data_IF_022173560480
#
_entry.id   IF_022173560480
#
_cell.length_a   1.000
_cell.length_b   1.000
_cell.length_c   1.000
_cell.angle_alpha   90.00
_cell.angle_beta   90.00
_cell.angle_gamma   90.00
#
_symmetry.space_group_name_H-M   'P 1'
#
loop_
_entity.id
_entity.type
_entity.pdbx_description
1 polymer ?
#
# COMPACT_ATOMS: atom_id res chain seq x y z
N UNK A 1 28.32 -7.01 6.68
CA UNK A 1 27.52 -6.15 6.11
C UNK A 1 26.83 -6.44 7.15
N UNK A 2 26.15 -5.23 8.32
CA UNK A 2 25.36 -5.44 8.96
C UNK A 2 23.69 -5.55 8.72
N UNK A 3 23.08 -6.23 8.98
CA UNK A 3 21.78 -6.43 8.30
C UNK A 3 20.93 -5.49 9.38
N UNK A 4 20.55 -4.16 8.71
CA UNK A 4 20.08 -3.38 9.45
C UNK A 4 18.60 -4.34 9.37
N UNK A 5 18.21 -4.41 11.20
CA UNK A 5 17.06 -5.25 11.61
C UNK A 5 15.95 -3.58 11.31
N UNK A 6 16.03 -2.89 11.10
CA UNK A 6 15.02 -1.86 11.04
C UNK A 6 14.82 -0.93 9.69
N UNK A 7 13.62 -0.34 8.94
CA UNK A 7 13.60 0.26 7.95
C UNK A 7 12.15 1.10 8.16
N UNK A 8 12.74 2.39 7.82
CA UNK A 8 11.80 3.67 8.00
C UNK A 8 11.20 3.64 6.01
N UNK A 9 9.72 3.87 6.30
CA UNK A 9 9.08 3.95 4.55
C UNK A 9 8.32 4.60 4.35
N UNK A 10 7.78 6.10 3.60
CA UNK A 10 7.31 6.87 3.32
C UNK A 10 5.82 5.66 2.59
N UNK A 11 4.67 5.93 3.12
CA UNK A 11 3.97 5.19 2.26
C UNK A 11 2.96 6.74 1.67
N UNK A 12 2.85 6.68 0.19
CA UNK A 12 2.67 7.68 -0.23
C UNK A 12 1.03 7.91 -0.91
N UNK A 13 0.15 8.51 -0.67
CA UNK A 13 -1.12 8.86 -0.53
C UNK A 13 -1.51 9.06 -2.29
N UNK A 14 -2.47 8.24 -2.96
CA UNK A 14 -2.96 8.98 -4.74
C UNK A 14 -4.32 9.70 -4.15
N UNK A 15 -4.18 10.35 -5.73
CA UNK A 15 -5.83 10.65 -6.14
C UNK A 15 -6.04 10.27 -7.11
N UNK A 16 -7.03 10.15 -7.50
CA UNK A 16 -7.82 10.50 -9.34
C UNK A 16 -7.80 11.63 -10.15
N UNK A 17 -6.81 11.73 -10.62
CA UNK A 17 -6.87 13.05 -11.68
C UNK A 17 -8.27 13.23 -12.75
N UNK A 18 -8.86 11.60 -12.82
CA UNK A 18 -10.27 11.33 -13.81
C UNK A 18 -10.42 9.74 -13.51
N UNK A 19 -11.63 10.00 -13.51
CA UNK A 19 -12.27 8.72 -13.33
C UNK A 19 -13.86 8.39 -14.27
N UNK A 20 -13.51 7.17 -15.12
CA UNK A 20 -15.12 7.04 -15.53
C UNK A 20 -15.59 5.59 -15.02
N UNK A 21 -16.45 5.59 -14.83
CA UNK A 21 -17.48 4.34 -14.46
C UNK A 21 -18.24 3.69 -16.63
N UNK A 22 -16.88 2.88 -16.75
CA UNK A 22 -17.34 2.49 -18.14
C UNK A 22 -18.66 1.68 -18.26
N UNK A 23 -18.67 0.81 -16.95
CA UNK A 23 -19.76 -0.13 -17.25
C UNK A 23 -19.73 -0.76 -15.35
N UNK A 24 -21.04 -1.20 -15.73
CA UNK A 24 -21.35 -2.51 -14.43
C UNK A 24 -21.15 -3.70 -14.75
N UNK A 25 -20.21 -4.44 -14.28
CA UNK A 25 -20.09 -6.04 -14.56
C UNK A 25 -21.09 -6.98 -14.20
N UNK A 26 -21.36 -7.85 -14.61
CA UNK A 26 -22.12 -9.24 -14.09
C UNK A 26 -21.44 -9.53 -12.48
N UNK A 27 -20.25 -9.55 -12.13
CA UNK A 27 -19.87 -9.43 -11.10
C UNK A 27 -19.82 -8.89 -9.84
N UNK A 28 -21.28 -7.72 -10.15
CA UNK A 28 -21.19 -6.32 -9.24
C UNK A 28 -20.43 -5.83 -9.25
N UNK A 29 -19.09 -5.47 -9.48
CA UNK A 29 -18.10 -4.41 -9.60
C UNK A 29 -18.46 -3.69 -11.01
N UNK A 30 -17.76 -2.63 -10.91
CA UNK A 30 -17.82 -1.38 -11.79
C UNK A 30 -16.54 -1.37 -12.68
N UNK A 31 -16.84 -1.96 -14.38
CA UNK A 31 -15.96 -1.29 -15.21
C UNK A 31 -15.46 0.02 -14.95
N UNK A 32 -13.87 0.74 -14.60
CA UNK A 32 -13.66 1.82 -14.57
C UNK A 32 -12.33 2.42 -15.40
N UNK A 33 -12.39 3.08 -15.68
CA UNK A 33 -10.83 3.84 -16.43
C UNK A 33 -10.65 5.27 -15.49
N UNK A 34 -9.16 5.39 -15.15
CA UNK A 34 -8.46 6.43 -13.95
C UNK A 34 -7.62 6.94 -14.50
N UNK A 35 -7.17 8.09 -14.05
CA UNK A 35 -5.62 8.44 -14.19
C UNK A 35 -5.33 8.49 -12.39
N UNK A 36 -4.26 7.56 -12.14
CA UNK A 36 -4.15 7.59 -10.70
C UNK A 36 -3.07 8.41 -10.55
N UNK A 37 -2.48 9.47 -9.61
CA UNK A 37 -1.54 9.93 -9.35
C UNK A 37 -1.31 9.93 -8.15
N UNK A 38 0.54 9.18 -7.60
CA UNK A 38 0.71 9.74 -6.53
C UNK A 38 0.99 10.65 -6.20
N UNK A 39 0.95 11.75 -4.58
CA UNK A 39 0.95 12.71 -4.28
C UNK A 39 1.81 12.84 -3.11
N UNK A 40 2.71 13.94 -2.40
CA UNK A 40 3.50 14.00 -1.54
C UNK A 40 2.54 14.26 0.13
N UNK A 41 1.52 13.92 0.07
CA UNK A 41 0.92 13.10 1.93
C UNK A 41 1.11 11.88 1.90
N UNK A 42 1.65 11.31 3.16
CA UNK A 42 2.09 10.20 3.00
C UNK A 42 1.50 9.42 4.77
N UNK A 43 1.47 8.31 5.10
CA UNK A 43 1.79 7.74 6.56
C UNK A 43 2.82 7.29 6.12
N UNK A 44 3.82 7.57 7.59
CA UNK A 44 5.05 6.51 7.72
C UNK A 44 5.25 5.47 8.71
N UNK A 45 5.63 4.19 7.89
CA UNK A 45 6.27 3.07 8.54
C UNK A 45 7.79 3.29 9.01
N UNK A 46 7.52 2.64 10.32
CA UNK A 46 9.06 2.08 10.71
C UNK A 46 8.56 0.67 11.06
N UNK A 47 9.66 -0.23 10.60
CA UNK A 47 9.53 -1.34 10.50
C UNK A 47 10.23 -2.07 11.22
N UNK A 48 10.47 -3.09 12.06
CA UNK A 48 11.66 -4.00 12.71
C UNK A 48 11.52 -5.42 12.76
N UNK A 49 12.50 -5.98 12.26
CA UNK A 49 12.67 -7.22 12.44
C UNK A 49 12.64 -7.74 14.31
N UNK A 50 12.04 -9.06 14.46
CA UNK A 50 12.01 -9.70 15.82
C UNK A 50 12.37 -10.76 15.68
N UNK A 51 13.06 -10.75 17.01
CA UNK A 51 13.06 -12.64 17.28
C UNK A 51 12.28 -13.41 17.60
N UNK A 52 10.99 -12.74 18.52
CA UNK A 52 9.56 -13.08 18.81
C UNK A 52 9.06 -13.43 17.17
N UNK A 53 8.29 -14.60 17.33
CA UNK A 53 7.60 -14.77 16.49
C UNK A 53 5.99 -13.66 16.07
N UNK A 54 5.72 -13.36 14.88
CA UNK A 54 4.13 -12.95 15.14
C UNK A 54 4.39 -11.56 14.54
N UNK A 55 3.40 -10.59 14.38
CA UNK A 55 3.15 -9.61 13.89
C UNK A 55 2.21 -8.38 14.51
N UNK A 56 3.39 -7.60 15.35
CA UNK A 56 3.03 -6.44 16.20
C UNK A 56 3.15 -5.13 15.46
N UNK A 57 1.50 -4.32 15.87
CA UNK A 57 1.18 -3.00 14.75
C UNK A 57 1.07 -1.95 16.13
N UNK A 58 1.93 -0.97 16.00
CA UNK A 58 1.11 0.21 17.24
C UNK A 58 0.88 1.48 16.17
N UNK A 59 0.10 2.27 16.46
CA UNK A 59 -0.74 3.58 15.41
C UNK A 59 -1.26 4.72 16.44
N UNK A 60 -0.97 5.96 16.02
CA UNK A 60 -1.32 6.90 16.30
C UNK A 60 -2.65 7.21 16.21
N UNK A 61 -4.03 5.86 16.17
CA UNK A 61 -5.18 6.54 15.26
C UNK A 61 -5.86 4.97 16.53
N UNK A 62 -6.33 5.33 17.71
CA UNK A 62 -6.50 3.97 18.50
C UNK A 62 -8.20 3.12 17.85
N UNK A 63 -8.71 4.10 16.73
CA UNK A 63 -9.92 3.23 16.42
C UNK A 63 -9.52 2.42 15.10
N UNK A 64 -7.91 2.36 14.63
CA UNK A 64 -7.66 1.51 13.76
C UNK A 64 -7.06 0.15 14.21
N UNK A 65 -8.02 -0.64 13.55
CA UNK A 65 -7.12 -2.49 14.04
C UNK A 65 -5.61 -2.53 13.63
N UNK A 66 -5.23 -3.17 15.00
CA UNK A 66 -3.87 -3.94 14.78
C UNK A 66 -3.69 -5.27 14.96
N UNK A 67 -5.09 -6.10 14.08
CA UNK A 67 -4.56 -7.48 13.87
C UNK A 67 -5.13 -7.54 12.41
N UNK A 68 -5.78 -8.92 12.23
CA UNK A 68 -5.94 -9.46 10.68
C UNK A 68 -6.73 -8.69 9.95
N UNK A 69 -7.61 -7.71 10.71
CA UNK A 69 -8.39 -6.80 9.71
C UNK A 69 -7.60 -5.89 9.31
N UNK A 70 -6.36 -5.23 9.86
CA UNK A 70 -5.89 -4.10 9.27
C UNK A 70 -4.73 -4.71 7.81
N UNK A 71 -5.04 -3.98 6.89
CA UNK A 71 -4.37 -4.51 5.07
C UNK A 71 -2.54 -4.53 5.73
N UNK A 72 -2.19 -3.32 6.34
CA UNK A 72 -0.93 -4.02 6.99
C UNK A 72 -0.22 -5.42 7.06
N UNK A 73 -1.64 -6.00 8.58
CA UNK A 73 -1.46 -7.30 9.04
C UNK A 73 -0.87 -8.19 7.81
N UNK A 74 -1.94 -7.78 6.81
CA UNK A 74 -2.69 -9.22 5.77
C UNK A 74 -1.75 -9.25 5.22
N UNK A 75 -0.75 -7.80 4.72
CA UNK A 75 0.64 -7.40 3.74
C UNK A 75 1.83 -8.33 4.25
N UNK A 76 1.86 -8.17 5.45
CA UNK A 76 2.84 -8.87 6.29
C UNK A 76 3.18 -10.04 6.45
N UNK A 77 2.09 -11.18 6.82
CA UNK A 77 1.49 -12.05 7.07
C UNK A 77 1.49 -13.02 5.52
N UNK A 78 1.14 -12.42 4.71
CA UNK A 78 1.03 -12.93 3.12
C UNK A 78 2.51 -13.42 3.01
N UNK A 79 3.41 -12.36 2.80
CA UNK A 79 4.82 -12.78 2.77
C UNK A 79 5.74 -13.81 3.63
N UNK A 80 5.58 -13.62 5.05
CA UNK A 80 5.90 -14.37 6.28
C UNK A 80 5.44 -16.15 5.80
N UNK A 81 3.76 -16.22 5.62
CA UNK A 81 3.59 -17.25 5.37
C UNK A 81 4.06 -18.01 4.25
N UNK A 82 4.55 -17.42 2.99
CA UNK A 82 4.99 -17.69 1.85
C UNK A 82 6.52 -17.87 1.52
N UNK A 83 7.36 -17.48 2.52
CA UNK A 83 8.58 -17.80 2.92
C UNK A 83 8.95 -18.32 4.08
N UNK A 84 8.17 -18.76 4.85
CA UNK A 84 8.03 -19.74 5.87
C UNK A 84 9.01 -19.08 7.29
N UNK A 85 8.82 -17.42 7.32
CA UNK A 85 9.39 -16.74 7.93
C UNK A 85 9.19 -17.13 9.40
N UNK A 86 10.13 -17.83 9.94
CA UNK A 86 10.10 -17.85 11.49
C UNK A 86 9.91 -16.83 12.50
N UNK A 87 10.95 -15.23 12.19
CA UNK A 87 11.35 -14.37 13.06
C UNK A 87 9.32 -13.68 12.84
N UNK A 88 9.48 -12.65 13.76
CA UNK A 88 8.64 -11.61 13.86
C UNK A 88 9.04 -10.29 12.96
N UNK A 89 7.93 -9.17 12.90
CA UNK A 89 7.77 -7.85 13.04
C UNK A 89 7.16 -6.92 13.81
N UNK A 90 7.85 -5.50 14.44
CA UNK A 90 7.27 -5.18 14.67
C UNK A 90 7.19 -3.52 14.27
N UNK A 91 5.97 -3.15 13.92
CA UNK A 91 5.54 -2.01 12.94
C UNK A 91 5.04 -0.62 13.92
N UNK A 92 5.54 0.30 13.43
CA UNK A 92 4.88 1.90 14.15
C UNK A 92 4.44 2.70 13.07
N UNK A 93 3.09 2.69 12.53
CA UNK A 93 2.71 3.30 11.89
C UNK A 93 2.07 4.81 12.51
N UNK A 94 2.57 5.96 12.00
CA UNK A 94 2.40 7.42 12.00
C UNK A 94 1.78 7.78 10.64
N UNK A 95 0.14 7.38 11.31
CA UNK A 95 -1.11 8.07 10.11
C UNK A 95 -1.36 9.49 9.62
N UNK A 96 -1.09 9.73 8.71
CA UNK A 96 -1.30 11.08 8.19
C UNK A 96 -2.61 11.31 7.43
N UNK A 97 -2.76 10.26 6.24
CA UNK A 97 -3.69 10.49 4.88
C UNK A 97 -4.68 9.99 5.91
N UNK A 98 -5.41 10.53 5.59
CA UNK A 98 -7.12 10.50 6.21
C UNK A 98 -7.78 9.49 5.95
N UNK A 99 -8.40 8.43 6.83
CA UNK A 99 -9.18 7.98 6.63
C UNK A 99 -10.73 7.52 5.74
N UNK A 100 -10.86 6.66 4.88
CA UNK A 100 -11.89 6.63 3.89
C UNK A 100 -12.09 7.73 2.94
N UNK A 101 -11.01 8.71 2.81
CA UNK A 101 -10.86 9.56 1.88
C UNK A 101 -10.53 9.53 0.47
N UNK A 102 -10.79 7.96 0.15
CA UNK A 102 -10.51 7.63 -1.40
C UNK A 102 -8.99 8.14 -1.90
N UNK A 103 -8.36 8.33 -0.98
CA UNK A 103 -6.65 8.38 -0.94
C UNK A 103 -5.80 7.29 -0.97
N UNK A 104 -6.44 6.44 -0.69
CA UNK A 104 -5.96 4.68 -0.60
C UNK A 104 -4.71 4.57 0.65
N UNK A 105 -5.36 4.91 1.80
CA UNK A 105 -4.30 5.36 2.72
C UNK A 105 -4.17 3.50 3.37
N UNK A 106 -4.43 2.99 3.87
CA UNK A 106 -4.72 1.66 4.01
C UNK A 106 -3.98 0.67 3.10
N UNK A 107 -4.28 0.96 2.16
CA UNK A 107 -3.63 0.25 0.48
C UNK A 107 -1.97 0.80 0.59
N UNK A 108 -1.50 1.96 0.40
CA UNK A 108 -0.19 2.57 0.03
C UNK A 108 0.59 1.89 1.73
N UNK A 109 -0.18 2.10 3.01
CA UNK A 109 0.35 0.79 3.87
C UNK A 109 0.48 -0.20 3.81
N UNK A 110 0.17 -1.08 3.42
CA UNK A 110 -0.41 -2.19 2.85
C UNK A 110 1.03 -2.54 1.94
N UNK A 111 1.05 -1.72 0.58
CA UNK A 111 2.23 -1.69 -0.02
C UNK A 111 3.79 -1.42 0.25
N UNK A 112 4.00 -0.22 1.36
CA UNK A 112 5.26 0.07 1.47
C UNK A 112 5.45 -1.37 2.71
N UNK A 113 4.42 -2.25 3.95
CA UNK A 113 4.75 -3.31 4.59
C UNK A 113 5.18 -4.58 3.42
N UNK A 114 4.52 -4.71 2.02
CA UNK A 114 5.47 -5.71 1.54
C UNK A 114 6.75 -5.34 0.93
N UNK A 115 6.67 -3.78 0.62
CA UNK A 115 8.51 -3.96 0.20
C UNK A 115 8.86 -3.82 1.92
N UNK A 116 8.91 -3.47 2.85
CA UNK A 116 9.69 -3.49 3.46
C UNK A 116 9.91 -5.00 4.05
N UNK A 117 8.56 -5.90 4.60
CA UNK A 117 9.47 -7.08 4.85
C UNK A 117 9.90 -7.72 3.74
N UNK A 118 9.76 -7.60 2.01
CA UNK A 118 10.86 -8.18 1.19
C UNK A 118 12.53 -7.42 1.29
N UNK A 119 12.56 -6.04 2.03
CA UNK A 119 13.93 -5.87 2.10
C UNK A 119 14.56 -6.32 3.37
N UNK A 120 14.19 -6.61 4.67
CA UNK A 120 14.14 -7.10 6.04
C UNK A 120 14.27 -8.15 5.74
N UNK A 121 13.79 -9.00 5.19
CA UNK A 121 14.34 -10.36 5.23
C UNK A 121 14.79 -11.13 3.79
N UNK A 122 15.24 -9.79 3.03
CA UNK A 122 16.04 -9.89 1.71
C UNK A 122 15.61 -11.39 0.78
N UNK A 123 14.27 -10.86 0.66
CA UNK A 123 13.69 -11.96 -0.16
C UNK A 123 13.80 -12.33 -1.58
N UNK A 124 13.87 -11.15 -2.29
CA UNK A 124 14.51 -10.68 -3.53
C UNK A 124 13.31 -10.79 -4.33
N UNK A 125 12.44 -10.46 -4.09
CA UNK A 125 11.08 -9.60 -4.96
C UNK A 125 11.23 -8.57 -5.70
N UNK A 126 11.01 -8.45 -6.73
CA UNK A 126 10.65 -7.70 -7.76
C UNK A 126 9.83 -7.02 -7.69
N UNK A 127 9.39 -5.64 -8.09
CA UNK A 127 8.79 -4.62 -7.70
C UNK A 127 7.46 -5.67 -8.71
N UNK A 128 6.85 -5.95 -9.66
CA UNK A 128 5.92 -6.88 -10.58
C UNK A 128 5.99 -7.86 -9.04
N UNK A 129 6.63 -8.73 -9.04
CA UNK A 129 6.33 -9.77 -7.98
C UNK A 129 5.79 -9.57 -6.62
N UNK A 130 5.82 -7.86 -5.91
CA UNK A 130 5.07 -7.91 -4.76
C UNK A 130 3.53 -6.69 -5.61
N UNK A 131 3.79 -6.55 -6.72
CA UNK A 131 2.24 -6.20 -7.61
C UNK A 131 1.62 -6.92 -7.48
N UNK A 132 1.72 -8.03 -7.90
CA UNK A 132 1.02 -9.85 -8.11
C UNK A 132 0.52 -10.20 -6.91
N UNK A 133 1.29 -9.88 -5.52
CA UNK A 133 0.62 -10.35 -4.53
C UNK A 133 -0.32 -9.39 -4.12
N UNK A 134 0.07 -8.43 -4.49
CA UNK A 134 -0.82 -6.87 -3.46
C UNK A 134 -2.20 -7.12 -4.32
N UNK A 135 -2.45 -7.54 -5.18
CA UNK A 135 -3.81 -8.00 -5.81
C UNK A 135 -5.24 -8.58 -4.62
N UNK A 136 -4.04 -9.30 -3.96
CA UNK A 136 -4.89 -10.14 -3.29
C UNK A 136 -4.92 -9.81 -2.15
N UNK A 137 -4.34 -8.60 -1.25
CA UNK A 137 -4.79 -7.51 -0.49
C UNK A 137 -5.91 -6.28 -0.69
N UNK A 138 -5.60 -6.19 -1.72
CA UNK A 138 -6.53 -4.99 -2.41
C UNK A 138 -6.06 -4.08 -3.72
N UNK A 139 -7.29 -3.81 -4.68
CA UNK A 139 -7.03 -3.36 -5.73
C UNK A 139 -6.17 -1.98 -5.77
N UNK A 140 -6.17 -1.37 -4.96
CA UNK A 140 -4.98 -0.33 -5.17
C UNK A 140 -3.93 -0.71 -4.50
N UNK A 141 -3.31 -1.82 -4.19
CA UNK A 141 -2.12 -2.31 -3.67
C UNK A 141 -1.54 -2.46 -4.53
N UNK A 142 -1.31 -2.59 -5.91
CA UNK A 142 0.22 -2.90 -6.71
C UNK A 142 0.18 -1.58 -7.47
N UNK A 143 -1.08 -0.83 -7.63
CA UNK A 143 -0.75 0.67 -8.04
C UNK A 143 0.42 1.76 -6.91
N UNK A 144 0.09 1.67 -5.14
CA UNK A 144 0.84 2.12 -4.46
C UNK A 144 2.53 1.51 -4.42
N UNK A 145 2.44 0.34 -5.19
CA UNK A 145 3.88 -0.41 -5.20
C UNK A 145 4.37 0.14 -6.41
N UNK A 146 3.49 0.54 -7.62
CA UNK A 146 4.17 1.10 -8.83
C UNK A 146 4.73 2.63 -8.60
N UNK A 147 3.14 3.48 -8.26
CA UNK A 147 3.68 4.65 -7.91
C UNK A 147 3.78 5.77 -9.19
N UNK A 148 3.85 7.01 -9.12
CA UNK A 148 4.11 7.87 -10.26
C UNK A 148 2.67 8.30 -10.67
N UNK A 149 2.43 8.33 -11.97
CA UNK A 149 1.15 8.46 -13.25
C UNK A 149 0.75 7.24 -13.94
N UNK A 150 -0.65 6.85 -13.60
CA UNK A 150 -0.84 5.57 -14.12
C UNK A 150 -2.01 5.75 -14.73
N UNK A 151 -2.47 5.16 -16.07
CA UNK A 151 -3.67 4.64 -16.36
C UNK A 151 -3.84 3.55 -15.67
N UNK A 152 -5.44 3.49 -15.02
CA UNK A 152 -6.08 1.97 -14.57
C UNK A 152 -7.31 1.92 -15.01
N UNK A 153 -7.51 0.53 -15.17
CA UNK A 153 -8.43 0.07 -16.64
C UNK A 153 -8.96 -1.27 -15.29
N UNK A 154 -9.84 -1.80 -16.08
CA UNK A 154 -10.40 -3.12 -15.11
C UNK A 154 -11.31 -2.51 -14.04
N UNK A 155 -11.29 -3.23 -12.83
CA UNK A 155 -11.66 -2.78 -11.53
C UNK A 155 -10.36 -1.88 -10.93
N UNK A 156 -9.36 -1.43 -11.50
CA UNK A 156 -8.18 -0.55 -11.16
C UNK A 156 -6.70 -1.34 -11.07
N UNK A 157 -6.97 -3.17 -11.56
CA UNK A 157 -5.92 -3.51 -11.24
C UNK A 157 -4.77 -3.22 -12.87
N UNK A 158 -5.47 -3.31 -13.73
CA UNK A 158 -4.66 -3.08 -15.28
C UNK A 158 -3.89 -2.07 -15.37
N UNK A 159 -2.65 -1.80 -14.92
CA UNK A 159 -1.78 -0.61 -14.88
C UNK A 159 -0.70 -0.18 -15.78
N UNK A 160 -1.14 0.76 -16.25
CA UNK A 160 -0.42 1.48 -17.48
C UNK A 160 0.58 2.85 -17.17
N UNK A 161 1.56 2.68 -17.09
CA UNK A 161 2.51 3.86 -16.61
C UNK A 161 2.29 5.06 -17.48
N UNK A 162 1.80 6.13 -17.57
CA UNK A 162 2.08 7.39 -17.78
C UNK A 162 3.33 7.96 -17.83
N UNK A 163 3.68 9.05 -18.37
CA UNK A 163 4.61 9.97 -18.04
C UNK A 163 3.88 10.68 -17.30
N UNK A 164 5.28 11.44 -16.53
CA UNK A 164 5.10 11.92 -15.02
C UNK A 164 4.10 13.32 -15.02
N UNK A 165 2.90 13.75 -14.34
CA UNK A 165 2.54 14.89 -13.97
C UNK A 165 3.88 16.22 -13.74
N UNK A 166 3.67 16.89 -14.37
CA UNK A 166 4.02 18.42 -14.48
C UNK A 166 3.89 18.81 -12.38
N UNK A 167 5.37 18.93 -11.85
CA UNK A 167 5.21 19.17 -10.42
C UNK A 167 4.38 20.66 -9.96
N UNK A 168 3.01 20.14 -9.30
CA UNK A 168 2.57 21.20 -8.76
C UNK A 168 1.79 20.97 -7.57
N UNK A 169 1.25 22.23 -6.89
CA UNK A 169 0.71 22.15 -5.68
C UNK A 169 -0.51 21.65 -5.91
N UNK A 170 -1.17 20.79 -4.79
CA UNK A 170 -2.62 19.98 -5.18
C UNK A 170 -3.31 20.60 -3.60
N UNK A 171 -4.20 21.15 -3.90
CA UNK A 171 -5.19 21.48 -2.37
C UNK A 171 -5.82 20.23 -2.22
N UNK A 172 -6.04 19.82 -1.36
CA UNK A 172 -7.53 19.06 -1.20
C UNK A 172 -8.15 18.98 0.06
N UNK A 173 -9.60 18.94 -0.27
CA UNK A 173 -10.40 18.96 0.62
C UNK A 173 -11.50 18.54 0.99
N UNK A 174 -11.52 18.36 2.08
CA UNK A 174 -12.62 16.83 2.72
C UNK A 174 -13.84 17.35 3.13
N UNK A 175 -14.95 16.79 2.90
CA UNK A 175 -16.12 17.61 3.95
C UNK A 175 -15.92 16.51 4.58
N UNK A 176 -16.69 16.76 6.32
CA UNK A 176 -16.64 16.60 7.38
C UNK A 176 -17.93 15.55 6.95
#
# INVERSE_FOLDING_TARGET
MGSNNDISLKALAKINLGLDVVRRREDGYHEVRMIMQTIHLYDRLDIKRTKEPGIQIQTNLSFLPVNENNLIYKAAKLLMDEFSITDGVSLKLDKRIPVAAGMAGGSTDAAAMLIGVNRLFSLGLTKRQLMERGVQIGADVPYCIMRGTALAEGIGEALSPLPPMVKCPVLIAKPS
#
